data_IF_741353693439
#
_entry.id   IF_741353693439
#
_cell.length_a   1.000
_cell.length_b   1.000
_cell.length_c   1.000
_cell.angle_alpha   90.00
_cell.angle_beta   90.00
_cell.angle_gamma   90.00
#
_symmetry.space_group_name_H-M   'P 1'
#
loop_
_entity.id
_entity.type
_entity.pdbx_description
1 polymer ?
#
# COMPACT_ATOMS: atom_id res chain seq x y z
N UNK A 1 57.82 6.64 9.69
CA UNK A 1 57.72 6.36 8.17
C UNK A 1 56.71 5.18 7.86
N UNK A 2 55.22 5.72 8.70
CA UNK A 2 54.47 4.91 8.22
C UNK A 2 53.43 6.06 7.84
N UNK A 3 52.56 5.37 6.57
CA UNK A 3 51.64 6.75 6.17
C UNK A 3 50.46 5.90 6.99
N UNK A 4 49.79 7.40 7.20
CA UNK A 4 48.09 6.63 7.83
C UNK A 4 47.25 6.10 6.55
N UNK A 5 46.62 4.79 6.87
CA UNK A 5 45.43 4.57 6.64
C UNK A 5 44.19 5.08 6.90
N UNK A 6 43.17 4.37 6.02
CA UNK A 6 41.75 4.74 6.75
C UNK A 6 41.68 4.11 7.79
N UNK A 7 41.90 2.73 8.57
CA UNK A 7 41.60 2.63 9.64
C UNK A 7 42.20 3.11 10.96
N UNK A 8 43.59 3.73 10.69
CA UNK A 8 43.97 4.60 11.68
C UNK A 8 42.91 6.19 11.89
N UNK A 9 42.14 6.48 11.37
CA UNK A 9 41.55 7.58 11.12
C UNK A 9 39.51 7.48 11.49
N UNK A 10 39.24 5.98 11.31
CA UNK A 10 37.79 5.95 11.10
C UNK A 10 37.12 6.75 12.69
N UNK A 11 37.60 6.32 13.87
CA UNK A 11 37.00 7.11 15.01
C UNK A 11 36.80 8.82 14.84
N UNK A 12 37.91 9.42 14.18
CA UNK A 12 37.96 11.19 13.93
C UNK A 12 37.47 11.42 12.28
N UNK A 13 37.11 9.81 11.28
CA UNK A 13 36.52 10.29 10.21
C UNK A 13 35.53 11.51 9.64
N UNK A 14 34.83 12.04 9.85
CA UNK A 14 33.60 13.07 10.31
C UNK A 14 33.76 14.11 11.32
N UNK A 15 34.61 13.93 11.98
CA UNK A 15 35.26 15.33 12.37
C UNK A 15 35.85 16.38 12.33
N UNK A 16 35.72 17.46 12.96
CA UNK A 16 37.16 18.78 12.09
C UNK A 16 35.71 19.39 11.39
N UNK A 17 36.04 20.98 11.33
CA UNK A 17 35.53 21.60 10.65
C UNK A 17 35.28 21.74 9.52
N UNK A 18 37.20 21.73 8.72
CA UNK A 18 37.35 20.81 7.49
C UNK A 18 37.17 19.45 8.11
N UNK A 19 36.13 18.74 7.48
CA UNK A 19 35.59 17.13 7.67
C UNK A 19 37.28 16.94 7.15
N UNK A 20 37.82 15.50 8.38
CA UNK A 20 39.25 14.93 8.15
C UNK A 20 39.09 13.90 7.00
N UNK A 21 37.93 13.58 6.68
CA UNK A 21 37.76 12.89 5.02
C UNK A 21 37.54 13.13 3.91
N UNK A 22 37.78 14.92 4.19
CA UNK A 22 37.90 15.65 2.59
C UNK A 22 39.41 15.37 2.50
N UNK A 23 40.66 15.27 2.97
CA UNK A 23 41.81 14.66 2.63
C UNK A 23 42.49 13.32 1.34
N UNK A 24 40.96 12.62 1.83
CA UNK A 24 40.92 11.59 0.82
C UNK A 24 40.38 11.66 -0.14
N UNK A 25 39.56 12.67 -0.41
CA UNK A 25 38.69 12.77 -1.73
C UNK A 25 39.95 12.52 -3.06
N UNK A 26 38.98 11.91 -4.28
CA UNK A 26 39.87 12.01 -5.78
C UNK A 26 40.02 13.11 -5.84
N UNK A 27 39.82 14.31 -6.05
CA UNK A 27 40.23 15.61 -6.97
C UNK A 27 40.71 16.51 -6.09
N UNK A 28 41.44 16.01 -5.02
CA UNK A 28 41.94 17.02 -3.71
C UNK A 28 43.02 17.78 -4.40
N UNK A 29 44.27 17.60 -5.64
CA UNK A 29 45.03 17.81 -6.27
C UNK A 29 44.14 19.01 -6.88
N UNK A 30 43.51 19.09 -7.05
CA UNK A 30 42.93 20.04 -8.69
C UNK A 30 42.16 21.40 -7.48
N UNK A 31 41.45 20.42 -6.22
CA UNK A 31 40.55 21.83 -5.01
C UNK A 31 41.63 22.32 -4.24
N UNK A 32 43.16 21.83 -4.16
CA UNK A 32 43.99 23.09 -3.62
C UNK A 32 44.37 24.09 -4.70
N UNK A 33 44.01 24.89 -5.65
CA UNK A 33 43.97 25.62 -6.83
C UNK A 33 42.64 26.39 -6.61
N UNK A 34 41.26 25.95 -6.35
CA UNK A 34 40.37 26.60 -5.61
C UNK A 34 40.48 27.32 -4.83
N UNK A 35 41.08 28.60 -4.82
CA UNK A 35 40.83 29.74 -4.07
C UNK A 35 39.70 30.60 -4.25
N UNK A 36 39.17 31.53 -2.98
CA UNK A 36 38.13 32.36 -3.07
C UNK A 36 36.93 31.94 -3.46
N UNK A 37 36.22 31.00 -3.31
CA UNK A 37 35.22 29.54 -3.38
C UNK A 37 34.40 30.12 -2.47
N UNK A 38 34.39 30.82 -1.61
CA UNK A 38 33.54 30.94 -0.62
C UNK A 38 32.83 32.18 -0.93
N UNK A 39 33.35 33.51 -1.46
CA UNK A 39 32.62 34.49 -1.77
C UNK A 39 31.96 34.62 -3.38
N UNK A 40 32.91 33.19 -4.20
CA UNK A 40 32.11 32.89 -5.72
C UNK A 40 30.71 32.60 -5.33
N UNK A 41 30.69 31.56 -3.79
CA UNK A 41 29.43 30.68 -3.81
C UNK A 41 28.36 32.00 -3.50
N UNK A 42 28.90 32.62 -2.29
CA UNK A 42 28.35 34.06 -2.25
C UNK A 42 27.39 34.82 -3.13
N UNK A 43 28.43 35.24 -4.18
CA UNK A 43 27.85 36.02 -5.03
C UNK A 43 27.23 35.52 -6.53
N UNK A 44 26.74 33.91 -6.45
CA UNK A 44 25.80 32.94 -7.31
C UNK A 44 24.73 33.76 -7.30
N UNK A 45 24.09 34.38 -5.93
CA UNK A 45 22.87 34.75 -6.17
C UNK A 45 22.54 35.82 -7.18
N UNK A 46 23.76 36.83 -7.50
CA UNK A 46 23.93 37.12 -8.39
C UNK A 46 23.58 36.85 -10.22
N UNK A 47 24.32 35.88 -10.19
CA UNK A 47 24.42 35.13 -11.54
C UNK A 47 23.00 33.91 -12.00
N UNK A 48 22.71 33.16 -10.54
CA UNK A 48 22.10 32.68 -10.58
C UNK A 48 20.65 32.97 -10.05
N UNK A 49 19.59 32.56 -10.76
CA UNK A 49 17.91 32.84 -10.01
C UNK A 49 17.61 31.72 -8.63
N UNK A 50 18.44 30.67 -9.08
CA UNK A 50 17.78 29.78 -8.66
C UNK A 50 18.93 30.39 -6.86
N UNK A 51 17.72 30.07 -6.06
CA UNK A 51 18.46 30.72 -4.42
C UNK A 51 18.99 29.16 -4.07
N UNK A 52 20.21 29.21 -3.32
CA UNK A 52 21.34 28.36 -2.34
C UNK A 52 20.97 28.46 -1.12
N UNK A 53 20.78 27.54 -0.14
CA UNK A 53 20.03 27.78 0.56
C UNK A 53 21.68 27.64 1.72
N UNK A 54 22.55 26.65 0.61
CA UNK A 54 24.05 26.11 1.64
C UNK A 54 24.92 27.27 0.65
N UNK A 55 24.72 28.44 0.74
CA UNK A 55 26.00 29.57 0.01
C UNK A 55 27.23 29.90 0.70
N UNK A 56 27.03 29.32 2.28
CA UNK A 56 28.15 29.65 3.00
C UNK A 56 29.33 28.14 3.43
N UNK A 57 28.40 27.06 2.62
CA UNK A 57 29.61 25.88 2.87
C UNK A 57 29.74 25.40 1.97
N UNK A 58 30.50 24.92 1.17
CA UNK A 58 30.68 23.80 -0.05
C UNK A 58 31.42 22.39 0.45
N UNK A 59 30.48 21.42 -0.03
CA UNK A 59 31.11 19.47 -0.06
C UNK A 59 32.40 19.18 -0.20
N UNK A 60 33.26 19.38 -1.18
CA UNK A 60 34.62 19.56 -1.77
C UNK A 60 35.39 20.13 -0.70
N UNK A 61 35.10 20.61 -0.02
CA UNK A 61 36.18 22.01 0.91
C UNK A 61 35.77 21.74 2.14
N UNK A 62 34.85 21.87 2.75
CA UNK A 62 34.22 21.74 3.95
C UNK A 62 33.80 20.20 4.13
N UNK A 63 33.62 19.34 3.55
CA UNK A 63 32.98 17.98 3.76
C UNK A 63 31.21 18.29 4.16
N UNK A 64 30.73 16.77 4.54
CA UNK A 64 29.49 17.06 4.71
C UNK A 64 29.22 17.66 6.35
N UNK A 65 28.70 18.71 6.49
CA UNK A 65 28.68 19.49 8.01
C UNK A 65 27.64 18.80 8.96
N UNK A 66 26.69 17.78 8.12
CA UNK A 66 26.22 17.11 9.05
C UNK A 66 25.30 15.84 8.43
N UNK A 67 25.31 14.72 9.87
CA UNK A 67 24.92 13.65 9.20
C UNK A 67 23.00 13.12 10.20
N UNK A 68 21.98 13.02 9.42
CA UNK A 68 20.81 12.83 9.66
C UNK A 68 20.33 11.17 9.45
N UNK A 69 21.59 10.21 9.66
CA UNK A 69 20.86 8.89 9.22
C UNK A 69 20.48 8.28 10.30
N UNK A 70 20.94 8.82 12.20
CA UNK A 70 20.65 8.23 12.68
C UNK A 70 18.75 8.86 13.06
N UNK A 71 18.56 10.00 12.93
CA UNK A 71 17.77 10.67 12.65
C UNK A 71 16.42 9.94 11.96
N UNK A 72 16.39 8.68 10.49
CA UNK A 72 15.90 8.47 9.74
C UNK A 72 15.96 6.61 10.71
N UNK A 73 16.80 6.43 11.47
CA UNK A 73 16.64 5.41 12.16
C UNK A 73 15.33 4.99 13.17
N UNK A 74 15.71 6.82 13.98
CA UNK A 74 15.08 7.04 15.45
C UNK A 74 13.92 7.29 14.64
N UNK A 75 13.34 7.72 13.60
CA UNK A 75 12.09 8.08 13.44
C UNK A 75 11.14 7.11 13.13
N UNK A 76 11.53 5.93 12.37
CA UNK A 76 10.97 4.73 12.40
C UNK A 76 10.54 3.88 13.22
N UNK A 77 11.69 4.40 14.26
CA UNK A 77 11.35 3.51 15.66
C UNK A 77 9.99 4.04 16.65
N UNK A 78 10.44 5.48 16.19
CA UNK A 78 9.01 6.59 17.46
C UNK A 78 7.79 6.23 16.59
N UNK A 79 7.69 5.84 15.38
CA UNK A 79 6.42 5.70 14.53
C UNK A 79 5.88 3.88 14.58
N UNK A 80 6.60 3.37 15.53
CA UNK A 80 6.05 2.29 15.80
C UNK A 80 6.92 0.88 15.34
N UNK A 81 8.29 1.41 14.36
CA UNK A 81 8.75 0.86 13.92
C UNK A 81 8.39 0.20 12.52
N UNK A 82 8.74 -0.51 11.29
CA UNK A 82 8.86 -0.29 10.11
C UNK A 82 7.28 -1.29 9.81
N UNK A 83 6.87 -2.44 10.30
CA UNK A 83 5.61 -3.26 10.46
C UNK A 83 4.42 -2.21 10.78
N UNK A 84 4.51 -1.19 12.35
CA UNK A 84 3.48 -0.93 12.43
C UNK A 84 3.21 0.70 11.46
N UNK A 85 4.04 1.34 10.80
CA UNK A 85 3.83 2.05 9.55
C UNK A 85 3.36 1.63 8.53
N UNK A 86 3.80 -0.04 8.55
CA UNK A 86 2.82 -0.09 6.87
C UNK A 86 1.82 -0.99 6.96
N UNK A 87 1.44 -1.03 8.18
CA UNK A 87 -0.18 -0.84 8.40
C UNK A 87 -1.02 0.23 8.20
N UNK A 88 -0.54 1.07 8.19
CA UNK A 88 -0.96 2.49 7.45
C UNK A 88 -0.92 2.49 6.13
N UNK A 89 -0.30 1.69 5.45
CA UNK A 89 -0.91 1.64 4.42
C UNK A 89 -1.13 0.26 3.29
N UNK A 90 -0.75 0.48 1.75
CA UNK A 90 -1.68 -0.76 1.03
C UNK A 90 -0.73 -1.39 0.82
N UNK A 91 0.27 -1.80 1.87
CA UNK A 91 1.81 -2.62 1.11
C UNK A 91 0.89 -4.22 1.53
N UNK A 92 0.16 -4.41 2.25
CA UNK A 92 -0.60 -5.51 2.38
C UNK A 92 -1.72 -6.07 1.00
N UNK A 93 -2.43 -5.02 0.68
CA UNK A 93 -2.89 -5.33 -0.81
C UNK A 93 -1.73 -5.66 -1.77
N UNK A 94 -0.48 -5.32 -1.78
CA UNK A 94 0.55 -5.54 -2.73
C UNK A 94 0.71 -7.32 -2.67
N UNK A 95 0.44 -8.24 -1.51
CA UNK A 95 0.69 -9.18 -1.12
C UNK A 95 2.07 -9.53 -1.25
N UNK A 96 3.35 -8.50 -1.21
CA UNK A 96 4.74 -8.81 -1.30
C UNK A 96 4.80 -10.04 0.58
N UNK A 97 5.60 -10.95 0.16
CA UNK A 97 5.88 -11.50 1.70
C UNK A 97 6.78 -11.03 2.83
N UNK A 98 7.77 -9.75 1.97
CA UNK A 98 8.29 -9.59 2.87
C UNK A 98 8.75 -7.91 2.55
N UNK A 99 8.95 -6.40 3.10
CA UNK A 99 8.97 -5.45 3.08
C UNK A 99 10.76 -5.23 2.43
N UNK A 100 11.35 -5.95 2.68
CA UNK A 100 12.72 -6.13 2.62
C UNK A 100 12.79 -6.09 1.29
N UNK A 101 14.11 -5.61 0.44
CA UNK A 101 14.15 -5.70 -0.69
C UNK A 101 13.47 -4.64 -1.92
N UNK A 102 12.40 -4.22 -1.26
CA UNK A 102 11.46 -2.93 -1.81
C UNK A 102 12.27 -1.49 -2.51
N UNK A 103 11.53 -1.09 -3.71
CA UNK A 103 12.47 -0.24 -4.03
C UNK A 103 11.69 0.74 -4.70
N UNK A 104 11.42 2.01 -4.54
CA UNK A 104 10.38 2.71 -4.86
C UNK A 104 10.75 3.24 -6.41
N UNK A 105 10.63 2.83 -7.73
CA UNK A 105 10.72 3.49 -8.78
C UNK A 105 10.83 4.88 -8.81
N UNK A 106 12.40 5.95 -9.26
CA UNK A 106 12.74 7.49 -8.62
C UNK A 106 11.91 8.05 -9.97
N UNK A 107 11.81 7.01 -11.47
CA UNK A 107 11.62 7.90 -12.64
C UNK A 107 10.71 6.62 -13.37
N UNK A 108 9.31 6.47 -13.35
CA UNK A 108 9.08 6.21 -14.61
C UNK A 108 9.55 6.76 -15.45
N UNK A 109 9.73 5.79 -16.73
CA UNK A 109 10.39 6.39 -18.25
C UNK A 109 9.25 7.00 -18.96
N UNK A 110 7.96 6.85 -18.83
CA UNK A 110 6.99 7.73 -18.74
C UNK A 110 7.00 9.09 -18.94
N UNK A 111 7.05 9.55 -17.40
CA UNK A 111 7.83 10.89 -16.94
C UNK A 111 8.72 11.47 -17.53
N UNK A 112 9.88 10.63 -17.82
CA UNK A 112 10.79 10.80 -18.35
C UNK A 112 10.86 11.08 -19.75
N UNK A 113 9.99 10.27 -20.62
CA UNK A 113 10.23 10.37 -21.75
C UNK A 113 9.11 11.93 -22.08
N UNK A 114 8.63 12.35 -21.27
CA UNK A 114 7.09 13.23 -21.78
C UNK A 114 8.03 14.67 -20.65
N UNK A 115 9.55 14.64 -20.03
CA UNK A 115 9.42 15.77 -19.23
C UNK A 115 10.47 16.82 -20.89
N UNK A 116 10.87 16.23 -21.59
CA UNK A 116 11.75 16.73 -22.94
C UNK A 116 10.43 16.89 -23.99
N UNK A 117 9.31 16.32 -24.11
CA UNK A 117 8.39 16.56 -25.02
C UNK A 117 7.54 18.25 -25.14
N UNK A 118 7.38 19.05 -26.09
CA UNK A 118 6.60 20.21 -26.01
C UNK A 118 5.67 19.72 -25.71
N UNK A 119 5.20 20.22 -23.60
CA UNK A 119 4.31 20.18 -23.13
C UNK A 119 3.08 21.51 -23.22
N UNK A 120 2.14 21.99 -23.07
CA UNK A 120 1.45 22.97 -22.69
C UNK A 120 1.32 23.20 -21.23
N UNK A 121 1.42 24.38 -20.53
CA UNK A 121 1.41 24.36 -19.14
C UNK A 121 -0.08 23.53 -18.15
N UNK A 122 -0.74 23.35 -19.21
CA UNK A 122 -1.97 21.92 -18.91
C UNK A 122 -1.65 21.38 -18.34
N UNK A 123 -0.87 20.62 -19.33
CA UNK A 123 -0.21 19.13 -19.59
C UNK A 123 1.08 18.90 -18.51
N UNK A 124 1.61 20.00 -18.23
CA UNK A 124 2.64 19.92 -17.13
C UNK A 124 2.11 19.60 -15.86
N UNK A 125 1.20 20.44 -15.51
CA UNK A 125 -0.24 20.91 -14.40
C UNK A 125 -0.84 19.05 -14.10
N UNK A 126 -1.45 18.47 -15.50
CA UNK A 126 -1.29 17.20 -15.33
C UNK A 126 -0.53 16.33 -14.37
N UNK A 127 0.97 16.78 -15.01
CA UNK A 127 1.63 15.13 -14.88
C UNK A 127 2.39 15.44 -13.43
N UNK A 128 2.17 16.94 -13.06
CA UNK A 128 2.58 16.58 -11.42
C UNK A 128 2.09 16.53 -10.84
N UNK A 129 1.07 15.58 -10.91
CA UNK A 129 -0.08 15.02 -10.24
C UNK A 129 0.06 13.73 -9.59
N UNK A 130 0.83 13.04 -10.96
CA UNK A 130 0.80 11.61 -11.26
C UNK A 130 1.41 11.48 -9.76
N UNK A 131 3.01 12.03 -8.95
CA UNK A 131 3.54 11.44 -7.60
C UNK A 131 2.76 11.70 -6.74
N UNK A 132 1.55 12.68 -6.75
CA UNK A 132 0.55 12.78 -5.97
C UNK A 132 -0.26 11.43 -5.76
N UNK A 133 -0.54 11.04 -6.90
CA UNK A 133 -1.82 10.02 -7.02
C UNK A 133 -0.89 8.82 -6.34
N UNK A 134 0.30 8.61 -6.51
CA UNK A 134 1.47 7.34 -5.75
C UNK A 134 1.02 7.53 -4.56
N UNK A 135 1.28 8.65 -3.68
CA UNK A 135 1.17 8.81 -2.37
C UNK A 135 -0.29 9.02 -1.90
N UNK A 136 -1.00 9.41 -2.40
CA UNK A 136 -2.47 9.46 -1.92
C UNK A 136 -2.94 7.52 -1.73
N UNK A 137 -2.35 6.82 -3.05
CA UNK A 137 -2.69 5.72 -2.89
C UNK A 137 -2.06 4.46 -2.22
N UNK A 138 -1.07 4.89 -1.80
CA UNK A 138 0.09 4.40 -0.90
C UNK A 138 -0.55 4.36 0.41
N UNK A 139 -0.98 5.19 0.92
CA UNK A 139 -1.51 5.68 2.48
C UNK A 139 -2.92 6.21 2.61
N UNK A 140 -3.57 5.41 1.12
CA UNK A 140 -5.31 5.20 1.31
C UNK A 140 -5.69 5.05 2.26
N UNK A 141 -5.53 3.47 2.92
CA UNK A 141 -6.95 3.09 4.10
C UNK A 141 -6.39 4.06 5.18
N UNK A 142 -5.24 4.52 5.73
CA UNK A 142 -5.30 5.87 6.79
C UNK A 142 -5.94 7.21 6.12
N UNK A 143 -6.32 7.56 4.74
CA UNK A 143 -6.70 8.63 4.43
C UNK A 143 -8.21 8.62 4.12
N UNK A 144 -8.49 7.16 3.90
CA UNK A 144 -9.91 7.31 3.45
C UNK A 144 -10.50 6.30 4.71
N UNK A 145 -10.19 6.67 5.85
CA UNK A 145 -10.71 6.11 7.38
C UNK A 145 -12.10 6.65 7.80
N UNK A 146 -12.74 5.66 7.82
CA UNK A 146 -14.32 6.06 8.68
C UNK A 146 -13.96 6.85 10.28
N UNK A 147 -12.95 6.84 10.74
CA UNK A 147 -13.28 7.64 12.21
C UNK A 147 -12.91 9.39 11.83
N UNK A 148 -12.08 10.14 10.35
CA UNK A 148 -11.63 11.16 10.35
C UNK A 148 -12.70 11.63 9.93
N UNK A 149 -13.36 11.36 8.89
CA UNK A 149 -13.81 12.30 7.97
C UNK A 149 -15.73 12.61 8.48
N UNK A 150 -15.80 13.58 9.05
CA UNK A 150 -17.05 14.27 9.30
C UNK A 150 -17.91 14.23 8.09
N UNK A 151 -18.33 13.29 7.34
CA UNK A 151 -18.83 13.51 6.16
C UNK A 151 -19.93 12.17 5.68
N UNK A 152 -20.72 12.48 4.39
CA UNK A 152 -21.23 11.33 3.76
C UNK A 152 -20.43 10.69 3.27
N UNK A 153 -20.71 8.88 3.48
CA UNK A 153 -20.68 8.15 2.90
C UNK A 153 -20.74 7.55 1.73
N UNK A 154 -19.72 7.88 0.57
CA UNK A 154 -20.31 7.45 -1.09
C UNK A 154 -19.39 6.00 -1.42
N UNK A 155 -20.44 5.11 -1.76
CA UNK A 155 -20.02 4.06 -2.34
C UNK A 155 -19.51 4.81 -4.06
N UNK A 156 -18.19 4.08 -4.49
CA UNK A 156 -17.48 3.71 -5.81
C UNK A 156 -18.28 2.99 -6.62
N UNK A 157 -18.81 3.51 -7.16
CA UNK A 157 -19.57 2.90 -8.34
C UNK A 157 -18.81 1.46 -9.07
N UNK A 158 -19.93 0.79 -9.40
CA UNK A 158 -19.44 -0.80 -9.23
C UNK A 158 -18.11 -1.47 -8.78
N UNK A 159 -17.74 -1.41 -7.25
CA UNK A 159 -17.30 -1.43 -6.28
C UNK A 159 -17.86 -1.09 -5.00
N UNK A 160 -17.44 -2.41 -4.09
CA UNK A 160 -17.52 -2.31 -2.42
C UNK A 160 -17.19 -1.47 -1.79
N UNK A 161 -16.20 -0.28 -2.81
CA UNK A 161 -15.58 0.66 -2.18
C UNK A 161 -16.15 1.42 -1.65
N UNK A 162 -16.13 2.24 -0.26
CA UNK A 162 -16.79 3.70 0.29
C UNK A 162 -15.68 4.33 0.47
N UNK A 163 -16.17 5.63 0.15
CA UNK A 163 -15.16 6.86 0.16
C UNK A 163 -15.93 7.35 1.40
N UNK A 164 -14.54 7.92 2.24
CA UNK A 164 -15.10 8.59 3.35
C UNK A 164 -14.46 10.66 3.06
N UNK A 165 -15.53 11.27 2.61
CA UNK A 165 -15.11 12.36 1.67
C UNK A 165 -14.64 12.64 0.46
N UNK A 166 -14.16 13.92 0.27
CA UNK A 166 -13.66 14.18 -1.30
C UNK A 166 -12.71 14.10 -1.74
N UNK A 167 -11.94 13.16 -2.31
CA UNK A 167 -10.45 12.61 -2.24
C UNK A 167 -10.30 12.31 -4.01
N UNK A 168 -10.13 13.20 -4.76
CA UNK A 168 -10.13 13.00 -6.53
C UNK A 168 -9.17 12.40 -7.10
N UNK A 169 -8.07 12.30 -6.19
CA UNK A 169 -6.73 12.07 -6.71
C UNK A 169 -6.76 10.43 -6.45
N UNK A 170 -7.53 9.87 -5.06
CA UNK A 170 -7.82 8.36 -4.60
C UNK A 170 -8.50 7.97 -5.38
N UNK A 171 -10.07 8.77 -5.63
CA UNK A 171 -11.04 8.22 -6.47
C UNK A 171 -10.34 7.58 -8.45
N UNK A 172 -9.61 8.26 -8.89
CA UNK A 172 -8.74 8.14 -10.12
C UNK A 172 -8.06 7.00 -9.85
N UNK A 173 -7.52 6.85 -8.44
CA UNK A 173 -6.67 5.61 -8.82
C UNK A 173 -7.46 4.29 -8.60
N UNK A 174 -8.32 4.63 -7.85
CA UNK A 174 -9.39 3.31 -7.13
C UNK A 174 -10.14 2.77 -8.21
N UNK A 175 -10.54 3.96 -9.06
CA UNK A 175 -11.13 3.46 -10.60
C UNK A 175 -10.26 2.58 -11.74
N UNK A 176 -8.80 2.95 -11.57
CA UNK A 176 -8.50 2.55 -12.41
C UNK A 176 -7.79 1.61 -12.10
N UNK A 177 -7.52 0.59 -10.96
CA UNK A 177 -7.25 -0.32 -10.47
C UNK A 177 -8.54 -1.61 -10.69
N UNK A 178 -9.49 -0.86 -10.52
CA UNK A 178 -10.80 -1.62 -10.11
C UNK A 178 -11.35 -1.37 -11.73
N UNK A 179 -10.84 -1.13 -13.08
CA UNK A 179 -11.51 -1.04 -14.30
C UNK A 179 -12.11 -2.85 -14.62
N UNK A 180 -12.83 -2.20 -15.99
CA UNK A 180 -13.14 -3.32 -16.42
C UNK A 180 -14.23 -4.43 -15.85
N UNK A 181 -14.64 -4.17 -14.81
CA UNK A 181 -15.76 -4.49 -13.68
C UNK A 181 -14.58 -5.99 -12.79
N UNK A 182 -13.60 -5.31 -12.66
CA UNK A 182 -12.87 -6.22 -11.49
C UNK A 182 -13.03 -6.94 -10.61
N UNK A 183 -14.23 -5.66 -9.50
CA UNK A 183 -14.72 -6.25 -8.74
C UNK A 183 -15.43 -7.71 -8.59
N UNK A 184 -16.55 -7.69 -9.92
CA UNK A 184 -17.55 -8.51 -10.56
C UNK A 184 -16.88 -9.97 -10.58
N UNK A 185 -15.57 -9.48 -11.43
CA UNK A 185 -14.66 -10.79 -11.93
C UNK A 185 -14.11 -11.20 -11.24
N UNK A 186 -13.89 -10.84 -9.83
CA UNK A 186 -12.99 -11.72 -8.62
C UNK A 186 -13.89 -12.60 -7.86
N UNK A 187 -15.63 -11.66 -7.95
CA UNK A 187 -16.51 -12.25 -6.61
C UNK A 187 -17.11 -13.80 -7.51
N UNK A 188 -17.12 -13.56 -9.11
CA UNK A 188 -17.62 -14.74 -10.28
C UNK A 188 -16.63 -16.23 -10.06
N UNK A 189 -14.72 -15.24 -10.07
CA UNK A 189 -14.05 -16.75 -9.90
C UNK A 189 -13.97 -16.80 -8.54
N UNK A 190 -14.05 -16.38 -7.42
CA UNK A 190 -13.91 -17.19 -6.08
C UNK A 190 -15.55 -18.37 -6.24
N UNK A 191 -16.46 -18.22 -6.21
CA UNK A 191 -17.41 -18.54 -6.29
C UNK A 191 -17.02 -19.74 -7.73
N UNK A 192 -16.80 -19.69 -8.44
CA UNK A 192 -16.42 -20.75 -9.13
C UNK A 192 -15.75 -21.76 -8.89
N UNK A 193 -14.35 -21.46 -8.33
CA UNK A 193 -13.27 -22.33 -7.66
C UNK A 193 -13.96 -22.47 -6.78
N UNK A 194 -14.32 -21.98 -5.87
CA UNK A 194 -15.09 -23.04 -4.64
C UNK A 194 -16.44 -24.24 -5.36
N UNK A 195 -16.96 -23.57 -6.49
CA UNK A 195 -18.03 -24.63 -6.74
C UNK A 195 -16.64 -25.69 -7.38
N UNK A 196 -15.96 -25.94 -7.89
CA UNK A 196 -14.61 -26.76 -8.61
C UNK A 196 -14.19 -27.48 -7.95
N UNK A 197 -14.28 -26.55 -6.54
CA UNK A 197 -13.26 -27.80 -5.55
C UNK A 197 -14.53 -28.62 -4.56
N UNK A 198 -15.63 -27.97 -4.27
CA UNK A 198 -16.95 -28.78 -4.16
C UNK A 198 -17.05 -30.05 -5.11
N UNK A 199 -17.50 -29.97 -6.25
CA UNK A 199 -17.40 -30.79 -7.29
C UNK A 199 -16.22 -31.71 -7.11
N UNK A 200 -15.37 -31.71 -6.76
CA UNK A 200 -14.68 -32.68 -6.77
C UNK A 200 -14.12 -33.33 -5.34
N UNK A 201 -15.24 -33.11 -3.85
CA UNK A 201 -15.31 -33.58 -3.10
C UNK A 201 -17.10 -34.03 -2.60
N UNK A 202 -17.40 -34.27 -3.45
CA UNK A 202 -19.16 -34.74 -3.69
C UNK A 202 -19.18 -36.24 -2.73
N UNK A 203 -18.25 -37.18 -3.03
CA UNK A 203 -18.56 -38.60 -2.08
C UNK A 203 -17.78 -38.44 -1.01
N UNK A 204 -16.87 -37.55 -0.53
CA UNK A 204 -16.13 -37.68 0.54
C UNK A 204 -17.37 -36.75 1.30
N UNK A 205 -18.25 -35.54 0.95
CA UNK A 205 -19.02 -35.11 2.38
C UNK A 205 -20.40 -34.94 1.81
N UNK A 206 -20.56 -36.51 1.20
CA UNK A 206 -22.40 -37.05 0.80
C UNK A 206 -22.78 -35.91 0.39
N UNK A 207 -22.17 -35.06 -0.75
CA UNK A 207 -23.10 -34.28 -1.48
C UNK A 207 -24.22 -34.51 -2.77
N UNK A 208 -25.32 -34.62 -3.10
CA UNK A 208 -25.57 -35.15 -4.13
C UNK A 208 -25.73 -33.88 -5.27
N UNK A 209 -25.70 -32.87 -5.30
CA UNK A 209 -25.77 -31.61 -6.13
C UNK A 209 -24.79 -30.48 -5.81
N UNK A 210 -23.98 -30.34 -6.39
CA UNK A 210 -23.65 -28.30 -6.07
C UNK A 210 -24.02 -27.23 -7.33
N UNK A 211 -25.25 -26.91 -6.57
CA UNK A 211 -25.74 -25.75 -7.89
C UNK A 211 -25.25 -24.17 -7.31
N UNK A 212 -24.44 -23.90 -8.31
CA UNK A 212 -24.20 -22.32 -8.72
C UNK A 212 -25.70 -21.95 -8.82
N UNK A 213 -26.15 -20.49 -7.88
CA UNK A 213 -27.04 -19.67 -8.17
C UNK A 213 -26.95 -18.60 -9.56
N UNK A 214 -28.06 -18.28 -10.23
CA UNK A 214 -27.81 -17.20 -10.99
C UNK A 214 -28.07 -16.02 -10.51
N UNK A 215 -26.61 -15.75 -9.68
CA UNK A 215 -26.10 -13.95 -9.34
C UNK A 215 -27.30 -12.91 -10.10
N UNK A 216 -27.75 -12.09 -9.55
CA UNK A 216 -27.79 -11.09 -10.11
C UNK A 216 -26.25 -9.95 -10.07
N UNK A 217 -25.73 -9.53 -11.52
CA UNK A 217 -24.83 -8.72 -11.33
C UNK A 217 -24.33 -7.82 -10.82
N UNK A 218 -25.32 -7.10 -10.12
CA UNK A 218 -24.82 -6.39 -9.19
C UNK A 218 -24.65 -6.97 -7.51
N UNK A 219 -24.82 -7.72 -7.33
CA UNK A 219 -24.96 -8.53 -5.83
C UNK A 219 -23.49 -8.39 -5.10
N UNK A 220 -22.15 -8.92 -5.91
CA UNK A 220 -20.81 -8.75 -5.65
C UNK A 220 -20.54 -7.38 -4.63
N UNK A 221 -21.80 -6.34 -4.97
CA UNK A 221 -21.20 -4.66 -4.69
C UNK A 221 -22.36 -4.34 -3.73
N UNK A 222 -23.14 -5.26 -3.84
CA UNK A 222 -24.59 -4.68 -2.66
C UNK A 222 -24.34 -5.11 -1.55
N UNK A 223 -24.26 -3.83 -0.30
CA UNK A 223 -23.79 -4.33 1.37
C UNK A 223 -24.71 -4.05 1.70
N UNK A 224 -26.04 -3.87 1.64
CA UNK A 224 -27.11 -3.76 2.56
C UNK A 224 -27.78 -5.33 2.36
N UNK A 225 -27.76 -5.82 1.47
CA UNK A 225 -28.59 -7.10 1.45
C UNK A 225 -27.84 -8.58 0.58
N UNK A 226 -27.64 -9.38 0.63
CA UNK A 226 -27.05 -10.50 -0.33
C UNK A 226 -28.24 -11.64 -0.48
N UNK A 227 -27.64 -12.89 -1.37
CA UNK A 227 -28.50 -13.65 -1.82
C UNK A 227 -27.44 -15.03 -1.72
N UNK A 228 -27.58 -16.54 -2.10
CA UNK A 228 -26.96 -17.19 -1.97
C UNK A 228 -25.97 -17.32 -3.26
N UNK A 229 -24.68 -17.58 -3.35
CA UNK A 229 -23.93 -17.97 -4.24
C UNK A 229 -23.86 -19.25 -5.25
N UNK A 230 -23.73 -19.98 -3.87
CA UNK A 230 -23.38 -22.06 -4.20
C UNK A 230 -24.69 -22.59 -2.93
N UNK A 231 -25.34 -23.25 -3.37
CA UNK A 231 -25.88 -24.33 -2.67
C UNK A 231 -26.13 -25.34 -2.86
N UNK A 232 -25.34 -26.53 -2.05
CA UNK A 232 -24.90 -27.93 -1.72
C UNK A 232 -26.28 -28.45 -1.49
N UNK A 233 -26.81 -29.20 -1.85
CA UNK A 233 -27.86 -30.07 -1.52
C UNK A 233 -27.55 -31.64 -1.12
N UNK A 234 -27.88 -32.39 0.34
CA UNK A 234 -27.27 -33.26 0.65
C UNK A 234 -27.48 -34.56 0.09
N UNK A 235 -27.18 -35.70 0.38
CA UNK A 235 -27.48 -37.05 -0.04
C UNK A 235 -28.27 -37.32 0.38
N UNK A 236 -28.38 -37.24 1.56
CA UNK A 236 -29.11 -37.56 2.84
C UNK A 236 -29.58 -36.45 3.71
N UNK A 237 -28.46 -36.25 4.65
CA UNK A 237 -29.29 -34.82 5.89
C UNK A 237 -27.84 -34.79 6.47
N UNK A 238 -26.90 -33.67 6.42
CA UNK A 238 -25.94 -32.99 7.48
C UNK A 238 -26.81 -32.76 8.99
N UNK A 239 -26.04 -33.19 9.81
CA UNK A 239 -26.04 -32.76 11.32
C UNK A 239 -24.98 -31.32 11.37
N UNK A 240 -25.36 -30.20 11.51
CA UNK A 240 -24.47 -28.82 11.51
C UNK A 240 -24.88 -28.49 12.60
N UNK A 241 -23.15 -27.94 12.44
CA UNK A 241 -23.21 -27.04 14.06
C UNK A 241 -23.74 -25.96 14.37
N UNK A 242 -23.51 -25.28 15.54
CA UNK A 242 -23.65 -24.02 15.95
C UNK A 242 -23.09 -23.07 14.75
N UNK A 243 -23.76 -21.66 14.34
CA UNK A 243 -22.54 -20.48 13.51
C UNK A 243 -20.96 -20.63 14.45
N UNK A 244 -19.72 -20.99 13.73
CA UNK A 244 -18.62 -20.60 14.90
C UNK A 244 -18.01 -19.61 13.41
N UNK A 245 -16.77 -19.82 14.07
CA UNK A 245 -15.23 -19.06 12.80
C UNK A 245 -14.69 -19.98 12.54
N UNK A 246 -14.22 -19.77 11.18
CA UNK A 246 -13.43 -20.50 10.10
C UNK A 246 -12.10 -21.25 11.20
N UNK A 247 -11.73 -20.16 11.84
CA UNK A 247 -10.19 -20.85 12.71
C UNK A 247 -10.53 -21.46 13.66
N UNK A 248 -11.66 -21.47 14.44
CA UNK A 248 -12.53 -22.37 15.56
C UNK A 248 -12.54 -23.74 15.18
N UNK A 249 -11.91 -24.63 16.02
CA UNK A 249 -11.63 -25.98 16.34
C UNK A 249 -12.51 -27.45 16.84
N UNK A 250 -13.57 -26.73 17.57
CA UNK A 250 -14.23 -27.29 18.53
C UNK A 250 -15.53 -27.11 18.15
N UNK A 251 -16.09 -27.76 17.31
CA UNK A 251 -17.51 -28.10 16.83
C UNK A 251 -18.41 -28.97 17.14
N UNK A 252 -19.27 -28.51 17.77
CA UNK A 252 -20.10 -30.27 18.01
C UNK A 252 -21.21 -29.87 16.94
N UNK A 253 -21.73 -31.04 16.53
CA UNK A 253 -22.38 -31.17 15.65
C UNK A 253 -23.87 -31.74 15.91
N UNK A 254 -24.39 -31.23 16.96
CA UNK A 254 -25.25 -31.15 17.52
C UNK A 254 -26.26 -29.97 17.51
N UNK A 255 -26.48 -29.53 16.23
CA UNK A 255 -27.06 -28.18 16.23
C UNK A 255 -28.50 -28.57 15.19
N UNK A 256 -28.86 -28.58 13.94
CA UNK A 256 -30.51 -28.81 13.27
C UNK A 256 -29.38 -29.81 12.37
N UNK A 257 -30.49 -30.82 11.43
CA UNK A 257 -30.30 -31.31 10.65
C UNK A 257 -30.88 -30.82 9.48
N UNK A 258 -30.34 -30.48 7.91
CA UNK A 258 -30.38 -29.94 7.10
C UNK A 258 -29.99 -30.66 6.12
N UNK A 259 -30.79 -30.32 4.78
CA UNK A 259 -31.10 -31.33 3.77
C UNK A 259 -30.11 -30.09 2.66
N UNK A 260 -30.05 -28.53 2.70
CA UNK A 260 -29.92 -27.56 2.14
C UNK A 260 -28.57 -26.49 2.79
N UNK A 261 -27.35 -26.87 2.01
CA UNK A 261 -25.94 -25.48 2.95
C UNK A 261 -26.19 -24.46 1.46
N UNK A 262 -26.22 -23.31 2.09
CA UNK A 262 -26.01 -21.85 1.53
C UNK A 262 -25.03 -21.77 1.76
N UNK A 263 -23.36 -20.80 0.61
CA UNK A 263 -22.70 -20.19 0.85
C UNK A 263 -23.36 -18.72 0.02
N UNK A 264 -22.61 -17.64 0.80
CA UNK A 264 -22.58 -16.56 0.96
C UNK A 264 -21.42 -15.67 0.57
N UNK A 265 -20.84 -15.42 -0.11
CA UNK A 265 -19.10 -14.68 -0.59
C UNK A 265 -19.14 -12.81 -1.07
N UNK A 266 -18.60 -12.66 0.26
CA UNK A 266 -18.62 -11.10 0.72
C UNK A 266 -17.38 -10.22 0.30
N UNK A 267 -17.34 -9.50 -1.08
CA UNK A 267 -16.14 -8.70 -0.90
C UNK A 267 -15.90 -7.49 -0.36
N UNK A 268 -14.46 -7.17 0.14
CA UNK A 268 -14.64 -5.90 0.85
C UNK A 268 -13.43 -5.08 0.42
N UNK A 269 -13.22 -3.79 0.60
CA UNK A 269 -12.39 -2.85 0.55
C UNK A 269 -12.38 -2.41 2.12
N UNK A 270 -11.31 -3.24 3.07
CA UNK A 270 -11.25 -2.59 4.54
C UNK A 270 -10.53 -0.80 4.48
N UNK A 271 -10.42 -0.56 5.57
CA UNK A 271 -9.75 0.57 6.01
C UNK A 271 -8.64 0.39 6.80
N UNK A 272 -8.21 1.63 7.52
CA UNK A 272 -7.40 1.09 8.67
C UNK A 272 -8.01 0.96 10.14
N UNK A 273 -9.23 1.59 10.05
CA UNK A 273 -9.70 1.27 11.45
C UNK A 273 -10.73 -0.14 11.55
N UNK A 274 -11.03 -0.28 10.63
CA UNK A 274 -11.67 -1.74 9.69
C UNK A 274 -11.26 -2.81 9.24
N UNK A 275 -10.68 -3.34 9.24
CA UNK A 275 -9.75 -4.29 8.25
C UNK A 275 -9.75 -6.32 9.37
N UNK A 276 -10.62 -6.17 10.50
CA UNK A 276 -10.82 -7.28 10.93
C UNK A 276 -12.17 -8.48 9.97
N UNK A 277 -11.57 -9.22 9.66
CA UNK A 277 -12.85 -9.80 8.24
C UNK A 277 -13.21 -11.06 9.15
N UNK A 278 -13.08 -11.33 10.46
CA UNK A 278 -13.50 -12.62 11.43
C UNK A 278 -14.62 -11.61 12.02
N UNK A 279 -14.39 -10.08 12.18
CA UNK A 279 -15.53 -9.66 13.26
C UNK A 279 -16.40 -9.38 12.31
N UNK A 280 -16.24 -9.08 11.11
CA UNK A 280 -16.66 -8.45 9.59
C UNK A 280 -17.74 -9.57 9.36
N UNK A 281 -17.36 -11.10 9.02
CA UNK A 281 -18.20 -11.99 8.29
C UNK A 281 -19.17 -12.38 9.60
N UNK A 282 -18.59 -12.40 10.90
CA UNK A 282 -19.80 -12.78 11.73
C UNK A 282 -20.91 -11.77 11.91
N UNK A 283 -20.57 -10.45 11.60
CA UNK A 283 -21.84 -9.23 11.95
C UNK A 283 -22.27 -9.42 10.56
N UNK A 284 -21.93 -9.46 9.30
CA UNK A 284 -22.77 -9.53 7.77
C UNK A 284 -23.41 -10.82 8.01
N UNK A 285 -23.24 -12.01 8.77
CA UNK A 285 -23.98 -13.49 8.58
C UNK A 285 -24.88 -12.87 9.79
N UNK A 286 -25.08 -12.62 11.02
CA UNK A 286 -26.23 -12.31 11.42
C UNK A 286 -26.69 -10.86 10.77
N UNK A 287 -26.61 -10.14 10.90
CA UNK A 287 -27.17 -9.37 9.78
C UNK A 287 -28.15 -9.57 8.69
N UNK A 288 -27.74 -10.78 8.08
CA UNK A 288 -28.32 -11.12 6.95
C UNK A 288 -29.26 -12.21 7.31
N UNK A 289 -29.27 -13.34 8.11
CA UNK A 289 -29.67 -14.45 8.44
C UNK A 289 -30.81 -13.65 9.30
#
# INVERSE_FOLDING_TARGET
NRRLTLEDLEDSWDRGIPRINTLFQKDRHTLAYDKGWRVRTDFKQYQVLKQNPFWWTHQRHDGKLWNLNNYRTDMIQALGGVEGILEHTLFKGTYFPTWEGLFWEKASGFEESMKYKKLTNAQRSGLNQIPNRRFTLWWSPTINRANVYVGFQVQLDLTGIFMHGKIPTLKISLIQIFRAHLWQKIHESIVMDLCQVFDQELDALEIETVQKETIHPRKSYKMNSSCADVLLFATYKWNVSRPSLLADSKDTMDGTTTQKYWMDIQLRWGDYDSHDVERYARAKFLDYT
#
